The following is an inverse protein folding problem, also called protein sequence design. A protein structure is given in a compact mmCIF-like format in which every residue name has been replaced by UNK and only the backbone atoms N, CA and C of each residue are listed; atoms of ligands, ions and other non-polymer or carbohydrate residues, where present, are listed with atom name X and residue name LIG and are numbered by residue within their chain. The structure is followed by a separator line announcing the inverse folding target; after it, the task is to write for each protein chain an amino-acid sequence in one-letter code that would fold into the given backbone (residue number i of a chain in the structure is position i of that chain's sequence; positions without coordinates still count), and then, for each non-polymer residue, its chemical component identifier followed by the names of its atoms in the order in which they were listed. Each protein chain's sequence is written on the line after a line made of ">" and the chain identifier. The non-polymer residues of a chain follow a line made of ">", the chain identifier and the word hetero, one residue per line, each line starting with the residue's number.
data_IF_212179935937
#
_entry.id   IF_212179935937
#
_cell.length_a   1.000
_cell.length_b   1.000
_cell.length_c   1.000
_cell.angle_alpha   90.00
_cell.angle_beta   90.00
_cell.angle_gamma   90.00
#
_symmetry.space_group_name_H-M   'P 1'
#
loop_
_entity.id
_entity.type
_entity.pdbx_description
1 polymer ?
#
# COMPACT_ATOMS: atom_id res chain seq x y z
N UNK A 1 -9.81 7.97 6.41
CA UNK A 1 -9.49 7.48 7.84
C UNK A 1 -9.56 8.98 8.77
N UNK A 2 -10.23 9.00 9.49
CA UNK A 2 -10.84 10.23 10.44
C UNK A 2 -9.34 10.70 11.45
N UNK A 3 -9.60 11.95 11.66
CA UNK A 3 -8.40 12.53 12.65
C UNK A 3 -8.23 11.74 13.63
N UNK A 4 -8.35 10.77 14.17
CA UNK A 4 -8.12 9.72 15.22
C UNK A 4 -6.77 8.51 14.50
N UNK A 5 -6.93 8.67 13.53
CA UNK A 5 -5.84 7.77 13.09
C UNK A 5 -4.36 8.57 13.08
N UNK A 6 -4.31 9.85 13.11
CA UNK A 6 -3.23 10.99 13.12
C UNK A 6 -2.85 11.39 14.62
N UNK A 7 -3.62 11.35 15.58
CA UNK A 7 -3.77 10.85 16.88
C UNK A 7 -3.56 10.09 17.93
N UNK A 8 -3.14 8.68 16.82
CA UNK A 8 -3.12 7.48 17.34
C UNK A 8 -1.58 7.29 16.98
N UNK A 9 -1.07 5.85 17.06
CA UNK A 9 0.23 5.91 17.01
C UNK A 9 0.54 5.32 15.88
N UNK A 10 -0.45 5.18 14.80
CA UNK A 10 -0.40 4.95 13.50
C UNK A 10 -0.11 6.28 12.64
N UNK A 11 -0.28 7.60 12.87
CA UNK A 11 0.11 8.84 12.51
C UNK A 11 1.45 9.38 13.01
N UNK A 12 2.26 8.41 14.09
CA UNK A 12 3.27 8.49 14.25
C UNK A 12 4.23 8.05 13.41
N UNK A 13 5.51 8.08 12.46
CA UNK A 13 5.90 7.73 12.06
C UNK A 13 7.53 6.52 12.72
N UNK A 14 7.68 7.06 13.76
CA UNK A 14 8.97 6.21 14.05
C UNK A 14 8.14 4.95 15.08
N UNK A 15 7.11 5.43 15.00
CA UNK A 15 5.63 3.97 15.68
C UNK A 15 5.36 3.23 14.58
N UNK A 16 4.85 3.47 13.39
CA UNK A 16 4.10 2.86 12.77
C UNK A 16 5.48 2.39 10.98
N UNK A 17 6.26 2.94 11.56
CA UNK A 17 6.65 2.94 10.14
C UNK A 17 6.30 3.88 8.68
N UNK A 18 5.61 4.79 9.00
CA UNK A 18 4.48 5.60 7.74
C UNK A 18 3.20 4.34 7.16
N UNK A 19 2.60 5.47 5.55
CA UNK A 19 1.67 4.62 5.11
C UNK A 19 2.23 3.38 4.68
N UNK A 20 3.24 3.53 3.41
CA UNK A 20 4.13 2.21 2.86
C UNK A 20 3.75 0.57 3.91
N UNK A 21 4.50 1.39 5.16
CA UNK A 21 4.44 -0.16 6.02
C UNK A 21 3.05 -0.34 6.73
N UNK A 22 2.54 0.60 7.29
CA UNK A 22 1.82 0.39 8.23
C UNK A 22 0.07 -0.23 7.24
N UNK A 23 0.51 0.12 6.14
CA UNK A 23 -1.15 -0.07 5.02
C UNK A 23 -0.53 -0.80 4.51
N UNK A 24 0.51 -0.41 3.57
CA UNK A 24 0.92 -1.03 2.06
C UNK A 24 2.22 -2.32 2.04
N UNK A 25 2.54 -2.85 3.40
CA UNK A 25 3.21 -4.14 3.38
C UNK A 25 2.77 -5.39 2.94
N UNK A 26 1.49 -5.84 3.19
CA UNK A 26 0.51 -6.64 2.68
C UNK A 26 0.63 -6.89 1.24
N UNK A 27 -0.03 -5.67 0.42
CA UNK A 27 0.47 -5.57 -0.74
C UNK A 27 1.32 -5.72 -1.92
N UNK A 28 2.82 -5.28 -1.09
CA UNK A 28 4.01 -5.35 -1.69
C UNK A 28 4.63 -6.93 -1.42
N UNK A 29 4.28 -7.80 -0.29
CA UNK A 29 4.30 -9.10 -0.25
C UNK A 29 3.80 -9.91 -1.00
N UNK A 30 2.15 -9.68 -1.58
CA UNK A 30 1.38 -10.11 -2.22
C UNK A 30 2.54 -10.19 -3.72
N UNK A 31 2.39 -8.93 -4.14
CA UNK A 31 2.66 -8.32 -5.27
C UNK A 31 4.33 -9.22 -5.57
N UNK A 32 5.22 -9.42 -4.48
CA UNK A 32 6.72 -10.03 -4.47
C UNK A 32 5.94 -11.53 -5.02
N UNK A 33 5.48 -11.99 -3.84
CA UNK A 33 5.26 -13.75 -3.93
C UNK A 33 4.49 -13.89 -5.45
N UNK A 34 3.76 -12.76 -6.22
CA UNK A 34 3.26 -13.16 -7.32
C UNK A 34 4.32 -13.06 -8.51
N UNK A 35 5.12 -11.93 -8.35
CA UNK A 35 5.78 -11.21 -9.72
C UNK A 35 7.39 -11.37 -9.52
N UNK A 36 7.66 -11.88 -8.49
CA UNK A 36 9.15 -12.24 -8.12
C UNK A 36 10.03 -11.17 -7.56
N UNK A 37 11.25 -11.24 -7.47
CA UNK A 37 12.07 -10.32 -6.76
C UNK A 37 11.95 -8.96 -7.18
N UNK A 38 12.14 -7.84 -6.57
CA UNK A 38 11.94 -6.60 -7.07
C UNK A 38 13.28 -6.35 -7.48
N UNK A 39 13.39 -5.49 -8.87
CA UNK A 39 14.50 -4.72 -9.53
C UNK A 39 14.74 -3.17 -9.14
N UNK A 40 13.43 -2.67 -9.64
CA UNK A 40 13.48 -0.81 -8.95
C UNK A 40 12.51 -1.01 -8.59
N UNK A 41 12.59 0.00 -7.28
CA UNK A 41 12.00 0.89 -6.53
C UNK A 41 12.05 2.42 -6.40
N UNK A 42 10.63 2.80 -7.12
CA UNK A 42 10.91 4.63 -7.07
C UNK A 42 9.42 5.15 -6.70
N UNK A 43 9.74 6.02 -5.49
CA UNK A 43 8.68 6.95 -5.10
C UNK A 43 8.49 8.29 -5.51
N UNK A 44 7.04 8.02 -5.62
CA UNK A 44 7.17 9.92 -6.23
C UNK A 44 6.31 10.38 -5.59
N UNK A 45 5.13 10.33 -4.73
CA UNK A 45 4.57 11.06 -3.79
C UNK A 45 5.21 10.06 -2.15
N UNK A 46 5.07 10.66 -1.26
CA UNK A 46 5.29 10.24 -0.01
C UNK A 46 4.72 11.01 1.24
N UNK A 47 3.55 11.17 1.38
CA UNK A 47 2.85 12.27 2.88
C UNK A 47 2.32 11.59 3.72
N UNK A 48 1.93 12.84 4.51
CA UNK A 48 1.28 12.04 5.32
C UNK A 48 -0.22 11.89 5.22
N UNK A 49 -0.91 11.52 4.16
CA UNK A 49 -2.30 10.99 3.96
C UNK A 49 -2.01 9.60 2.79
N UNK A 50 -1.02 9.89 1.84
CA UNK A 50 -0.97 9.24 1.09
C UNK A 50 0.53 8.66 0.42
N UNK A 51 0.74 7.61 0.01
CA UNK A 51 2.31 7.11 -1.01
C UNK A 51 1.78 6.80 -2.58
N UNK A 52 2.67 7.21 -3.19
CA UNK A 52 2.55 6.87 -4.41
C UNK A 52 3.76 6.08 -5.16
N UNK A 53 3.81 5.34 -5.98
CA UNK A 53 5.27 4.74 -6.87
C UNK A 53 5.49 3.98 -7.65
N UNK A 54 6.59 3.39 -8.48
CA UNK A 54 6.42 2.49 -8.94
C UNK A 54 7.47 1.38 -8.29
N UNK A 55 7.20 -0.14 -9.10
CA UNK A 55 7.73 -1.05 -8.49
C UNK A 55 8.17 -1.87 -9.46
N UNK A 56 9.31 -2.25 -9.98
CA UNK A 56 9.83 -3.42 -11.13
C UNK A 56 10.08 -4.43 -10.32
N UNK A 57 9.22 -5.32 -10.44
CA UNK A 57 9.47 -7.15 -10.63
C UNK A 57 9.59 -7.74 -11.67
N UNK A 58 10.55 -8.78 -11.16
CA UNK A 58 10.64 -9.98 -12.54
C UNK A 58 9.87 -10.11 -13.44
N UNK A 59 8.68 -10.15 -13.19
CA UNK A 59 7.35 -10.94 -14.12
C UNK A 59 6.62 -9.38 -13.89
N UNK A 60 6.35 -8.44 -13.88
CA UNK A 60 5.19 -7.06 -13.71
C UNK A 60 6.33 -5.83 -13.20
N UNK A 61 5.48 -4.81 -13.85
CA UNK A 61 5.66 -3.18 -13.77
C UNK A 61 4.46 -3.26 -13.16
N UNK A 62 4.48 -2.37 -11.91
CA UNK A 62 3.88 -2.18 -11.03
C UNK A 62 3.60 -0.45 -10.48
N UNK A 63 2.61 0.24 -10.98
CA UNK A 63 2.34 1.32 -10.68
C UNK A 63 1.65 1.17 -9.41
N UNK A 64 1.48 1.74 -8.40
CA UNK A 64 1.37 1.97 -6.93
C UNK A 64 0.49 3.03 -6.28
N UNK A 65 -0.48 3.12 -5.84
CA UNK A 65 -1.14 3.87 -4.81
C UNK A 65 -1.63 3.47 -3.74
N UNK A 66 -1.14 3.90 -2.59
CA UNK A 66 -1.77 3.80 -1.10
C UNK A 66 -2.42 5.59 -0.84
N UNK A 67 -3.64 5.53 -0.44
CA UNK A 67 -4.34 6.34 0.71
C UNK A 67 -4.55 6.10 1.80
N UNK A 68 -5.05 6.72 2.82
CA UNK A 68 -6.05 6.72 3.64
C UNK A 68 -7.04 7.81 3.70
N UNK A 69 -6.27 8.76 2.14
CA UNK A 69 -7.54 9.81 2.47
C UNK A 69 -9.05 9.43 1.83
N UNK A 70 -9.97 10.21 2.01
CA UNK A 70 -11.53 9.52 1.62
C UNK A 70 -11.64 10.09 0.22
N UNK A 71 -11.12 11.38 -0.11
CA UNK A 71 -10.89 12.23 -1.30
C UNK A 71 -10.56 11.56 -2.43
N UNK A 72 -9.57 10.37 -2.21
CA UNK A 72 -8.78 10.00 -3.36
C UNK A 72 -9.76 8.44 -3.36
N UNK A 73 -10.79 8.27 -3.30
CA UNK A 73 -11.47 7.38 -3.63
C UNK A 73 -12.12 7.58 -4.77
N UNK A 74 -12.46 6.74 -6.23
CA UNK A 74 -13.01 6.81 -6.98
C UNK A 74 -14.66 7.21 -6.71
N UNK A 75 -15.11 8.47 -7.57
CA UNK A 75 -16.42 8.84 -7.17
C UNK A 75 -17.46 7.96 -7.23
N UNK A 76 -18.06 7.01 -8.17
CA UNK A 76 -18.41 5.44 -8.63
C UNK A 76 -18.36 4.90 -7.76
N UNK A 77 -17.11 4.64 -6.21
CA UNK A 77 -17.40 3.97 -5.20
C UNK A 77 -17.83 4.89 -3.95
N UNK A 78 -17.36 6.00 -3.78
CA UNK A 78 -18.37 6.65 -2.99
C UNK A 78 -19.67 6.81 -3.33
N UNK A 79 -20.24 6.88 -4.21
CA UNK A 79 -21.53 6.73 -4.82
C UNK A 79 -22.42 5.59 -4.22
N UNK A 80 -21.46 4.86 -4.03
CA UNK A 80 -22.19 3.15 -3.66
C UNK A 80 -22.04 2.85 -1.96
N UNK A 81 -21.47 4.14 -1.38
CA UNK A 81 -21.50 4.25 0.19
C UNK A 81 -20.12 3.51 1.00
N UNK A 82 -19.52 3.09 -0.20
CA UNK A 82 -18.33 2.62 0.24
C UNK A 82 -16.96 3.46 0.26
N UNK A 83 -16.48 3.07 1.38
CA UNK A 83 -15.60 3.68 2.26
C UNK A 83 -14.07 3.54 2.33
N UNK A 84 -13.72 2.50 1.66
CA UNK A 84 -12.66 1.95 0.77
C UNK A 84 -12.31 1.14 -0.25
N UNK A 85 -11.03 1.36 -0.45
CA UNK A 85 -11.47 0.78 -2.50
C UNK A 85 -10.00 0.14 -2.18
N UNK A 86 -9.58 -1.16 -2.67
CA UNK A 86 -8.83 -1.87 -3.07
C UNK A 86 -8.82 -2.72 -4.20
N UNK A 87 -8.19 -2.32 -4.85
CA UNK A 87 -8.15 -2.83 -6.54
C UNK A 87 -6.63 -3.20 -6.87
N UNK A 88 -6.45 -4.17 -8.01
CA UNK A 88 -5.30 -4.30 -9.00
C UNK A 88 -5.91 -5.14 -10.34
N UNK A 89 -5.63 -4.10 -10.91
CA UNK A 89 -5.44 -4.38 -12.71
C UNK A 89 -4.11 -4.69 -13.23
N UNK A 90 -4.75 -6.33 -14.07
CA UNK A 90 -3.70 -6.71 -14.59
C UNK A 90 -3.86 -6.75 -16.25
N UNK A 91 -3.04 -6.14 -17.07
CA UNK A 91 -4.20 -5.98 -18.33
C UNK A 91 -5.35 -4.99 -18.42
N UNK A 92 -6.24 -5.90 -19.13
CA UNK A 92 -7.68 -5.25 -19.02
C UNK A 92 -8.82 -5.93 -17.82
N UNK A 93 -7.91 -6.90 -17.17
CA UNK A 93 -8.66 -7.26 -16.04
C UNK A 93 -8.80 -6.65 -14.61
N UNK A 94 -9.68 -6.12 -14.20
CA UNK A 94 -9.81 -5.83 -12.49
C UNK A 94 -10.80 -6.15 -11.42
N UNK A 95 -9.09 -7.01 -10.35
CA UNK A 95 -9.61 -7.60 -9.22
C UNK A 95 -10.50 -6.65 -8.36
N UNK A 96 -11.35 -6.15 -8.02
CA UNK A 96 -11.80 -5.40 -6.69
C UNK A 96 -11.96 -6.76 -5.61
N UNK A 97 -11.59 -5.95 -4.56
CA UNK A 97 -11.26 -6.89 -3.23
C UNK A 97 -11.51 -5.98 -1.91
N UNK A 98 -12.01 -4.98 -1.60
CA UNK A 98 -12.41 -4.54 -0.83
C UNK A 98 -12.91 -5.17 0.52
N UNK A 99 -13.84 -6.31 0.05
CA UNK A 99 -14.74 -7.44 0.66
C UNK A 99 -14.04 -8.40 0.66
N UNK A 100 -14.12 -9.51 1.46
CA UNK A 100 -14.01 -10.97 1.52
C UNK A 100 -12.63 -11.68 2.59
N UNK A 101 -12.85 -10.48 3.53
CA UNK A 101 -10.73 -10.78 4.19
C UNK A 101 -11.75 -11.50 5.55
N UNK A 102 -12.81 -12.23 5.54
CA UNK A 102 -13.29 -12.88 6.52
C UNK A 102 -12.22 -14.16 7.00
N UNK A 103 -12.43 -14.69 7.89
CA UNK A 103 -11.44 -16.19 8.41
C UNK A 103 -10.25 -16.47 7.76
N UNK A 104 -9.21 -15.80 7.08
CA UNK A 104 -7.81 -15.65 6.48
C UNK A 104 -6.88 -15.43 7.86
N UNK A 105 -7.15 -15.08 8.83
CA UNK A 105 -6.51 -15.48 9.61
C UNK A 105 -6.66 -16.36 10.51
N UNK A 106 -7.96 -16.97 10.82
CA UNK A 106 -8.06 -18.56 11.07
C UNK A 106 -7.22 -19.37 10.38
N UNK A 107 -7.30 -19.52 9.27
CA UNK A 107 -6.11 -20.00 7.98
C UNK A 107 -5.04 -19.80 8.05
N UNK A 108 -4.53 -18.48 8.24
CA UNK A 108 -3.08 -18.44 8.70
C UNK A 108 -2.22 -19.10 10.06
N UNK A 109 -3.47 -19.10 10.89
CA UNK A 109 -3.31 -19.69 12.39
C UNK A 109 -2.84 -21.23 12.41
N UNK A 110 -3.94 -22.09 11.55
CA UNK A 110 -4.11 -23.40 11.03
C UNK A 110 -2.76 -23.74 10.46
N UNK A 111 -2.42 -22.84 9.47
CA UNK A 111 -1.19 -22.92 8.35
C UNK A 111 0.45 -22.50 9.46
N UNK A 112 0.26 -22.22 10.24
CA UNK A 112 1.57 -21.62 11.57
C UNK A 112 1.49 -23.42 12.57
N UNK A 113 0.26 -23.43 12.55
CA UNK A 113 0.43 -24.82 13.50
C UNK A 113 0.74 -26.15 12.74
N UNK A 114 0.30 -26.55 11.11
CA UNK A 114 0.68 -27.48 10.55
C UNK A 114 2.19 -27.30 9.90
N UNK A 115 2.95 -26.38 11.04
CA UNK A 115 4.16 -26.24 10.12
C UNK A 115 4.61 -25.61 9.08
N UNK A 116 3.68 -25.15 8.48
CA UNK A 116 3.71 -24.47 7.66
C UNK A 116 3.94 -22.70 7.24
N UNK A 117 3.68 -22.00 8.45
CA UNK A 117 3.67 -21.11 8.61
C UNK A 117 5.05 -20.06 7.56
N UNK A 118 4.71 -18.99 7.36
CA UNK A 118 5.47 -18.07 6.67
C UNK A 118 6.81 -17.74 7.26
N UNK A 119 7.96 -18.03 7.15
CA UNK A 119 9.43 -17.70 7.31
C UNK A 119 9.78 -16.14 7.97
N UNK A 120 10.95 -15.86 7.77
CA UNK A 120 11.73 -14.71 7.86
C UNK A 120 11.72 -14.50 6.56
N UNK A 121 12.75 -15.22 6.44
CA UNK A 121 12.87 -14.84 4.74
C UNK A 121 11.79 -14.67 3.16
N UNK A 122 10.10 -15.40 4.08
CA UNK A 122 9.29 -15.20 3.03
C UNK A 122 8.71 -13.66 3.27
N UNK A 123 8.78 -13.25 4.25
CA UNK A 123 8.30 -11.63 4.82
C UNK A 123 9.73 -10.11 4.69
N UNK A 124 10.70 -10.63 4.01
CA UNK A 124 12.15 -10.06 4.24
C UNK A 124 11.96 -8.68 2.61
N UNK A 125 11.61 -9.34 1.68
CA UNK A 125 11.33 -8.12 0.39
C UNK A 125 10.47 -7.47 0.69
N UNK A 126 9.14 -7.61 1.14
CA UNK A 126 8.17 -7.10 1.63
C UNK A 126 8.86 -5.72 2.40
N UNK A 127 9.84 -6.18 3.75
CA UNK A 127 10.11 -5.36 4.93
C UNK A 127 11.26 -4.29 3.62
N UNK A 128 12.13 -5.21 3.22
CA UNK A 128 12.71 -3.93 2.38
C UNK A 128 12.32 -2.87 1.36
N UNK A 129 11.32 -3.49 0.13
CA UNK A 129 10.51 -2.74 0.11
C UNK A 129 10.11 -1.14 0.59
N UNK A 130 9.29 -1.61 2.04
CA UNK A 130 8.68 -0.60 2.80
C UNK A 130 9.62 0.17 3.47
N UNK A 131 10.68 -0.65 3.33
CA UNK A 131 12.28 0.15 4.83
C UNK A 131 12.49 1.34 3.08
N UNK A 132 12.79 0.70 2.07
CA UNK A 132 13.51 1.58 1.02
C UNK A 132 12.17 3.36 0.78
N UNK A 133 11.00 2.60 0.63
CA UNK A 133 9.67 3.67 0.36
C UNK A 133 10.19 4.94 1.41
N UNK A 134 10.73 4.18 2.86
CA UNK A 134 10.21 4.99 3.85
C UNK A 134 12.10 5.88 3.77
N UNK A 135 12.47 5.20 3.34
CA UNK A 135 13.97 6.25 3.52
C UNK A 135 14.79 6.93 1.67
N UNK A 136 13.61 6.83 1.03
CA UNK A 136 13.81 7.30 -0.59
C UNK A 136 13.24 8.95 0.04
N UNK A 137 13.91 10.02 -0.85
CA UNK A 137 13.25 11.61 -1.20
C UNK A 137 12.27 11.04 -2.24
N UNK A 138 11.00 11.66 -2.42
CA UNK A 138 10.34 11.32 -3.18
C UNK A 138 11.12 11.81 -4.76
N UNK A 139 10.72 11.61 -6.00
CA UNK A 139 11.18 12.11 -7.29
C UNK A 139 10.35 13.26 -7.61
N UNK A 140 8.69 12.98 -7.46
CA UNK A 140 7.97 13.47 -7.78
C UNK A 140 7.52 12.82 -8.88
N UNK A 141 6.21 13.41 -9.49
CA UNK A 141 5.60 13.31 -11.33
C UNK A 141 6.57 13.29 -12.14
N UNK A 142 7.12 12.16 -12.35
CA UNK A 142 8.68 11.83 -13.25
C UNK A 142 8.07 10.57 -14.01
N UNK A 143 8.85 10.26 -15.03
CA UNK A 143 8.36 9.08 -15.48
C UNK A 143 6.93 8.15 -15.07
N UNK A 144 6.62 6.51 -15.04
CA UNK A 144 5.69 5.76 -14.62
C UNK A 144 5.08 5.92 -13.42
N UNK A 145 4.88 7.49 -12.88
CA UNK A 145 3.77 7.68 -11.63
C UNK A 145 1.90 7.06 -11.99
N UNK A 146 1.58 6.16 -10.70
CA UNK A 146 0.26 5.85 -10.67
C UNK A 146 -0.50 7.29 -11.08
N UNK A 147 -1.77 6.96 -11.98
CA UNK A 147 -2.26 8.36 -12.21
C UNK A 147 -2.98 8.98 -10.85
N UNK A 148 -3.43 8.52 -10.11
CA UNK A 148 -3.75 9.14 -8.91
C UNK A 148 -2.67 10.06 -8.04
N UNK A 149 -1.62 9.69 -8.16
CA UNK A 149 -0.25 10.39 -7.72
C UNK A 149 -0.98 12.19 -8.06
N UNK A 150 -1.18 12.63 -9.34
CA UNK A 150 -1.91 13.62 -9.52
C UNK A 150 -2.79 14.24 -8.77
N UNK A 151 -3.82 13.47 -7.73
CA UNK A 151 -4.67 13.86 -7.28
C UNK A 151 -4.28 15.40 -5.80
N UNK A 152 -5.18 16.19 -6.24
CA UNK A 152 -4.62 17.41 -4.87
C UNK A 152 -3.89 16.87 -3.58
N UNK A 153 -3.22 17.21 -3.25
CA UNK A 153 -2.40 17.24 -2.00
C UNK A 153 -3.58 17.99 -0.76
N UNK A 154 -3.14 16.98 0.71
CA UNK A 154 -4.47 17.34 1.27
C UNK A 154 -2.92 18.29 2.30
N UNK A 155 -3.58 19.33 3.06
CA UNK A 155 -3.00 19.88 4.44
C UNK A 155 -2.90 18.78 5.47
N UNK A 156 -2.13 18.35 6.45
CA UNK A 156 -2.18 17.60 7.41
C UNK A 156 -3.07 18.20 8.52
N UNK A 157 -3.81 17.27 8.94
CA UNK A 157 -5.24 18.01 9.90
C UNK A 157 -4.94 18.79 11.21
N UNK A 158 -3.76 18.54 11.48
CA UNK A 158 -3.10 19.68 12.89
C UNK A 158 -1.72 20.43 12.22
N UNK A 159 -1.54 20.41 11.03
CA UNK A 159 -0.55 21.51 10.86
C UNK A 159 -1.37 22.74 10.34
N UNK A 160 -1.07 24.15 10.84
CA UNK A 160 -1.50 25.52 11.01
C UNK A 160 -0.91 25.63 9.38
#
# INVERSE_FOLDING_TARGET
>A
RGHWYYTSWKGFVNKSGGIATNIGVHFFDMLGWIFGEVKENIVHVHTHDRAAGYLEFEKARVRWFLSINYDTIPEEVKKQGLRTYRAITIGDDTFEFSGGFTELHTRSYQHVLDGKGFLLEDAKQAINIVYDIRHQNPVGLKGDYHPFAKLPLAKHPFEV
#
